data_IF_416544108404
#
_entry.id   IF_416544108404
#
_cell.length_a   1.000
_cell.length_b   1.000
_cell.length_c   1.000
_cell.angle_alpha   90.00
_cell.angle_beta   90.00
_cell.angle_gamma   90.00
#
_symmetry.space_group_name_H-M   'P 1'
#
loop_
_entity.id
_entity.type
_entity.pdbx_description
1 polymer ?
#
# COMPACT_ATOMS: atom_id res chain seq x y z
N UNK A 1 -2.69 -14.29 0.81
CA UNK A 1 -1.61 -14.08 -0.09
C UNK A 1 -2.40 -12.95 -0.85
N UNK A 2 -1.37 -12.34 -1.88
CA UNK A 2 -2.20 -10.71 -2.20
C UNK A 2 -3.05 -11.19 -3.59
N UNK A 3 -2.17 -12.24 -4.27
CA UNK A 3 -3.27 -12.56 -5.33
C UNK A 3 -4.38 -13.07 -5.03
N UNK A 4 -4.58 -14.12 -4.52
CA UNK A 4 -6.31 -14.13 -3.74
C UNK A 4 -6.89 -13.29 -3.12
N UNK A 5 -6.67 -12.51 -2.35
CA UNK A 5 -7.33 -11.52 -1.92
C UNK A 5 -7.87 -10.39 -3.12
N UNK A 6 -6.90 -10.36 -4.03
CA UNK A 6 -7.46 -9.17 -5.34
C UNK A 6 -8.33 -10.12 -6.20
N UNK A 7 -8.54 -11.08 -6.10
CA UNK A 7 -9.30 -12.14 -6.87
C UNK A 7 -10.34 -12.37 -6.09
N UNK A 8 -10.56 -12.36 -4.96
CA UNK A 8 -11.71 -12.20 -4.24
C UNK A 8 -12.26 -10.64 -4.06
N UNK A 9 -11.81 -9.23 -4.46
CA UNK A 9 -12.41 -8.13 -4.59
C UNK A 9 -12.65 -8.17 -5.91
N UNK A 10 -12.14 -8.58 -6.67
CA UNK A 10 -12.85 -8.29 -8.08
C UNK A 10 -14.00 -9.26 -8.81
N UNK A 11 -14.30 -10.50 -7.90
CA UNK A 11 -15.28 -11.24 -7.97
C UNK A 11 -16.34 -10.39 -7.51
N UNK A 12 -16.43 -9.11 -6.60
CA UNK A 12 -17.57 -8.28 -5.96
C UNK A 12 -17.19 -7.42 -6.20
N UNK A 13 -16.89 -7.19 -7.56
CA UNK A 13 -16.82 -5.47 -8.48
C UNK A 13 -18.11 -5.73 -9.19
N UNK A 14 -19.04 -4.63 -9.37
CA UNK A 14 -19.56 -4.37 -11.04
C UNK A 14 -18.92 -4.54 -12.02
N UNK A 15 -18.78 -5.43 -13.13
CA UNK A 15 -18.05 -5.29 -14.43
C UNK A 15 -18.12 -3.64 -14.72
N UNK A 16 -18.88 -2.67 -15.21
CA UNK A 16 -18.95 -1.76 -15.22
C UNK A 16 -18.32 -0.68 -14.59
N UNK A 17 -18.15 -0.91 -13.03
CA UNK A 17 -17.28 0.22 -12.68
C UNK A 17 -16.38 -0.33 -12.49
N UNK A 18 -15.63 -1.38 -13.04
CA UNK A 18 -14.45 -1.98 -13.14
C UNK A 18 -13.43 -1.60 -14.29
N UNK A 19 -14.66 -1.72 -15.68
CA UNK A 19 -14.45 -0.89 -16.78
C UNK A 19 -13.88 0.64 -16.15
N UNK A 20 -14.73 1.39 -15.60
CA UNK A 20 -14.67 2.91 -15.36
C UNK A 20 -13.61 3.26 -14.98
N UNK A 21 -13.27 2.31 -13.61
CA UNK A 21 -11.49 2.06 -13.16
C UNK A 21 -10.60 2.40 -13.63
N UNK A 22 -10.64 1.12 -14.20
CA UNK A 22 -9.57 0.99 -15.29
C UNK A 22 -9.45 1.81 -15.98
N UNK A 23 -10.29 2.64 -17.01
CA UNK A 23 -10.30 3.79 -17.93
C UNK A 23 -9.69 4.89 -16.79
N UNK A 24 -10.11 5.14 -15.50
CA UNK A 24 -9.29 6.73 -14.96
C UNK A 24 -8.02 5.82 -14.87
N UNK A 25 -7.70 5.22 -14.38
CA UNK A 25 -6.10 4.85 -14.41
C UNK A 25 -4.95 4.68 -15.55
N UNK A 26 -5.79 4.00 -16.80
CA UNK A 26 -5.14 4.41 -17.87
C UNK A 26 -4.63 5.78 -17.80
N UNK A 27 -6.16 6.83 -18.02
CA UNK A 27 -5.94 7.72 -18.02
C UNK A 27 -4.65 9.08 -17.50
N UNK A 28 -5.03 8.32 -15.50
CA UNK A 28 -3.89 9.03 -14.96
C UNK A 28 -2.27 8.52 -15.19
N UNK A 29 -2.19 7.44 -15.61
CA UNK A 29 -1.16 6.69 -16.12
C UNK A 29 0.14 7.87 -16.27
N UNK A 30 0.35 8.62 -17.07
CA UNK A 30 0.93 9.64 -17.94
C UNK A 30 1.61 10.44 -16.50
N UNK A 31 0.90 11.01 -15.44
CA UNK A 31 1.25 11.08 -14.49
C UNK A 31 1.77 11.00 -13.03
N UNK A 32 1.89 9.93 -13.24
CA UNK A 32 2.33 8.75 -12.20
C UNK A 32 3.62 8.50 -12.35
N UNK A 33 4.59 8.43 -11.18
CA UNK A 33 5.47 8.13 -11.34
C UNK A 33 5.72 6.41 -11.15
N UNK A 34 6.53 5.90 -11.26
CA UNK A 34 7.00 4.71 -10.89
C UNK A 34 6.33 4.21 -9.49
N UNK A 35 6.25 2.87 -9.30
CA UNK A 35 5.08 2.79 -7.94
C UNK A 35 6.15 2.06 -7.58
N UNK A 36 7.19 1.58 -7.11
CA UNK A 36 8.35 1.28 -6.13
C UNK A 36 8.51 2.26 -5.52
N UNK A 37 8.72 3.48 -5.59
CA UNK A 37 8.92 4.24 -5.13
C UNK A 37 8.03 4.63 -3.40
N UNK A 38 6.35 4.88 -4.51
CA UNK A 38 5.26 5.22 -4.10
C UNK A 38 5.57 4.10 -2.76
N UNK A 39 5.37 2.45 -3.35
CA UNK A 39 5.27 1.89 -2.08
C UNK A 39 6.56 1.71 -1.08
N UNK A 40 7.24 2.23 -1.48
CA UNK A 40 9.07 2.24 -0.33
C UNK A 40 8.53 2.84 1.06
N UNK A 41 8.00 4.59 -0.08
CA UNK A 41 7.48 5.47 0.98
C UNK A 41 5.88 4.99 1.83
N UNK A 42 5.10 4.41 1.87
CA UNK A 42 4.33 3.53 2.07
C UNK A 42 4.23 3.15 3.56
N UNK A 43 5.51 1.99 3.13
CA UNK A 43 5.64 1.24 3.57
C UNK A 43 6.45 1.37 4.59
N UNK A 44 7.57 2.16 4.81
CA UNK A 44 8.57 2.98 5.91
C UNK A 44 8.10 4.11 6.68
N UNK A 45 7.08 5.03 6.10
CA UNK A 45 5.39 5.76 6.71
C UNK A 45 5.34 4.45 7.85
N UNK A 46 4.21 3.93 7.04
CA UNK A 46 3.77 2.39 8.37
C UNK A 46 4.58 2.49 9.66
N UNK A 47 5.92 1.77 9.17
CA UNK A 47 6.78 1.23 10.19
C UNK A 47 6.86 2.52 11.00
N UNK A 48 7.12 3.62 10.63
CA UNK A 48 7.43 5.08 11.16
C UNK A 48 6.62 5.21 12.34
N UNK A 49 5.23 5.13 11.88
CA UNK A 49 3.27 5.29 12.85
C UNK A 49 3.04 4.43 14.17
N UNK A 50 4.25 2.95 13.39
CA UNK A 50 3.79 2.12 14.41
C UNK A 50 5.03 2.16 15.61
N UNK A 51 6.46 3.25 15.12
CA UNK A 51 7.18 3.02 16.38
C UNK A 51 7.06 4.53 16.98
N UNK A 52 5.92 5.28 16.48
CA UNK A 52 5.75 6.36 17.34
C UNK A 52 6.39 7.58 16.85
N UNK A 53 7.28 7.47 15.52
CA UNK A 53 7.79 8.03 15.41
C UNK A 53 7.01 9.23 14.25
N UNK A 54 5.87 8.76 13.82
CA UNK A 54 4.87 9.77 12.64
C UNK A 54 3.71 9.68 13.18
N UNK A 55 3.00 10.97 13.45
CA UNK A 55 1.26 10.97 13.08
C UNK A 55 0.35 9.72 12.47
N UNK A 56 -0.39 9.06 12.46
CA UNK A 56 -1.21 8.15 11.75
C UNK A 56 -2.36 8.64 11.28
N UNK A 57 -2.28 10.14 11.34
CA UNK A 57 -3.21 11.01 10.47
C UNK A 57 -2.17 11.36 9.23
N UNK A 58 -0.70 11.12 9.00
CA UNK A 58 -0.22 10.92 7.72
C UNK A 58 -0.31 9.96 6.67
N UNK A 59 -0.12 8.89 7.52
CA UNK A 59 -0.10 7.91 6.71
C UNK A 59 -1.84 8.07 6.16
N UNK A 60 -2.69 8.53 6.76
CA UNK A 60 -4.38 8.35 6.02
C UNK A 60 -4.04 8.98 4.79
N UNK A 61 -3.61 9.97 4.61
CA UNK A 61 -3.35 11.05 2.97
C UNK A 61 -3.00 9.91 1.76
N UNK A 62 -2.31 8.80 2.27
CA UNK A 62 -1.25 7.45 1.92
C UNK A 62 -2.47 6.36 1.20
N UNK A 63 -4.02 6.47 1.95
CA UNK A 63 -4.58 5.58 2.23
C UNK A 63 -5.73 5.69 1.14
N UNK A 64 -6.10 4.93 0.68
CA UNK A 64 -7.54 4.54 -0.22
C UNK A 64 -8.39 4.91 1.06
N UNK A 65 -9.65 5.57 1.12
CA UNK A 65 -10.60 5.49 2.41
C UNK A 65 -11.03 4.06 2.50
N UNK A 66 -11.29 2.75 1.78
CA UNK A 66 -11.45 1.60 1.88
C UNK A 66 -10.65 0.88 2.75
N UNK A 67 -9.41 1.45 3.01
CA UNK A 67 -8.49 0.65 3.79
C UNK A 67 -8.01 1.48 5.03
N UNK A 68 -8.62 2.91 5.25
CA UNK A 68 -8.15 3.44 6.07
C UNK A 68 -8.41 2.79 7.46
N UNK A 69 -9.87 2.88 7.67
CA UNK A 69 -10.40 2.27 8.55
C UNK A 69 -9.64 1.07 9.72
N UNK A 70 -9.47 0.63 8.83
CA UNK A 70 -9.42 -1.37 9.24
C UNK A 70 -7.71 -0.76 9.76
N UNK A 71 -6.76 -0.23 8.47
CA UNK A 71 -5.64 0.41 9.25
C UNK A 71 -5.22 1.08 10.84
N UNK A 72 -6.21 1.97 10.50
CA UNK A 72 -6.42 2.73 11.55
C UNK A 72 -6.69 2.00 13.13
N UNK A 73 -7.57 1.46 12.66
CA UNK A 73 -7.75 0.48 14.39
C UNK A 73 -6.87 -0.66 14.38
N UNK A 74 -5.94 -1.26 13.06
CA UNK A 74 -4.35 -2.20 13.48
C UNK A 74 -3.44 -1.42 14.22
N UNK A 75 -3.96 -0.40 13.69
CA UNK A 75 -2.36 0.57 14.56
C UNK A 75 -2.72 0.72 16.12
N UNK A 76 -4.07 1.07 16.40
CA UNK A 76 -4.68 1.51 17.55
C UNK A 76 -4.27 0.29 18.54
N UNK A 77 -4.60 -0.85 17.95
CA UNK A 77 -4.01 -2.07 18.65
C UNK A 77 -2.50 -2.78 18.92
N UNK A 78 -1.80 -2.19 18.11
CA UNK A 78 -0.29 -2.31 18.15
C UNK A 78 0.30 -1.12 19.27
N UNK A 79 0.36 -2.42 20.54
CA UNK A 79 1.05 -1.47 21.62
C UNK A 79 1.80 -0.95 21.92
N UNK A 80 2.44 0.09 21.68
CA UNK A 80 4.16 0.72 22.03
C UNK A 80 4.87 0.59 20.93
N UNK A 81 6.24 1.31 21.02
CA UNK A 81 7.06 1.04 20.30
C UNK A 81 7.76 0.13 20.46
N UNK A 82 7.87 -0.78 19.69
CA UNK A 82 8.86 -1.87 19.18
C UNK A 82 10.00 -1.07 18.84
N UNK A 83 11.26 0.00 19.60
CA UNK A 83 11.96 0.60 18.76
C UNK A 83 13.03 -0.66 18.31
N UNK A 84 12.67 -0.79 17.21
CA UNK A 84 14.20 -1.63 16.03
C UNK A 84 14.95 -0.77 15.32
N UNK A 85 15.63 -0.23 14.79
CA UNK A 85 16.46 0.07 13.61
C UNK A 85 15.41 -0.64 12.36
N UNK A 86 15.19 -0.13 11.45
CA UNK A 86 14.22 -0.33 10.74
C UNK A 86 14.92 -0.10 8.87
N UNK A 87 15.45 -0.74 7.68
CA UNK A 87 15.74 -0.72 6.53
C UNK A 87 15.39 -1.17 5.69
N UNK A 88 15.04 -0.52 4.71
CA UNK A 88 14.39 -0.78 3.52
C UNK A 88 15.80 -2.13 3.05
N UNK A 89 15.16 -3.09 2.38
CA UNK A 89 16.05 -4.52 2.01
C UNK A 89 15.76 -4.28 0.55
N UNK A 90 14.71 -4.44 -0.32
CA UNK A 90 14.21 -4.31 -1.60
C UNK A 90 12.88 -4.09 -1.86
N UNK A 91 12.83 -3.54 -2.68
CA UNK A 91 11.93 -3.25 -3.34
C UNK A 91 11.04 -3.99 -4.57
N UNK A 92 10.44 -4.50 -4.56
CA UNK A 92 9.63 -5.61 -6.07
C UNK A 92 8.49 -4.77 -6.49
N UNK A 93 8.24 -4.44 -7.49
CA UNK A 93 6.87 -3.89 -7.95
C UNK A 93 6.42 -4.48 -9.67
N UNK A 94 5.15 -4.77 -9.65
CA UNK A 94 4.69 -5.51 -11.06
C UNK A 94 3.56 -3.98 -11.06
N UNK A 95 3.36 -3.76 -12.10
CA UNK A 95 2.53 -2.91 -12.68
C UNK A 95 1.50 -3.86 -13.83
N UNK A 96 0.65 -4.58 -13.59
CA UNK A 96 -0.32 -5.68 -13.92
C UNK A 96 -1.28 -4.69 -15.23
N UNK A 97 -1.93 -3.71 -14.64
CA UNK A 97 -2.56 -3.00 -15.77
C UNK A 97 -2.06 -1.75 -15.53
N UNK A 98 -1.99 -0.84 -16.52
CA UNK A 98 -1.93 0.95 -16.40
C UNK A 98 -2.30 1.02 -14.95
N UNK A 99 -1.50 1.37 -13.95
CA UNK A 99 -1.92 2.80 -12.87
C UNK A 99 -2.41 1.89 -11.62
N UNK A 100 -2.40 0.20 -11.68
CA UNK A 100 -2.36 -0.37 -10.47
C UNK A 100 -1.57 -1.18 -10.17
N UNK A 101 -1.00 -1.18 -9.25
CA UNK A 101 0.28 -2.15 -9.08
C UNK A 101 0.37 -2.55 -7.72
N UNK A 102 0.99 -3.89 -8.02
CA UNK A 102 1.63 -4.44 -6.61
C UNK A 102 2.64 -4.37 -6.24
N UNK A 103 3.33 -4.34 -4.87
CA UNK A 103 4.20 -4.08 -4.32
C UNK A 103 4.53 -4.36 -3.36
N UNK A 104 6.06 -5.35 -3.28
CA UNK A 104 6.23 -5.95 -1.65
C UNK A 104 7.65 -5.19 -1.50
N UNK A 105 7.63 -4.61 -0.11
CA UNK A 105 8.75 -4.31 0.34
C UNK A 105 9.18 -4.82 1.38
N UNK A 106 10.44 -5.42 0.89
CA UNK A 106 11.49 -6.31 2.31
C UNK A 106 12.25 -5.60 3.09
N UNK A 107 11.54 -5.52 4.28
CA UNK A 107 12.27 -4.24 5.56
C UNK A 107 12.78 -5.53 6.69
N UNK A 108 14.06 -4.55 6.50
CA UNK A 108 15.14 -5.41 7.88
C UNK A 108 14.30 -4.86 9.12
N UNK A 109 14.11 -5.79 10.18
CA UNK A 109 13.26 -5.08 11.40
C UNK A 109 13.79 -5.97 12.61
N UNK A 110 14.71 -5.66 12.91
CA UNK A 110 15.51 -5.95 14.56
C UNK A 110 16.21 -7.29 13.80
N UNK A 111 17.37 -7.26 12.97
CA UNK A 111 18.01 -8.27 12.02
C UNK A 111 17.03 -9.42 11.40
N UNK A 112 15.92 -9.19 10.93
CA UNK A 112 15.01 -10.23 10.27
C UNK A 112 13.90 -9.23 9.58
N UNK A 113 14.40 -10.26 8.42
CA UNK A 113 13.86 -9.61 7.14
C UNK A 113 11.74 -10.15 7.10
N UNK A 114 11.20 -9.07 6.98
CA UNK A 114 9.72 -9.44 7.25
C UNK A 114 9.45 -8.49 5.48
N UNK A 115 8.54 -9.08 5.06
CA UNK A 115 7.53 -8.67 3.28
C UNK A 115 6.57 -7.86 4.30
N UNK A 116 6.43 -6.75 3.94
CA UNK A 116 5.43 -5.32 3.33
C UNK A 116 4.57 -5.93 1.93
N UNK A 117 3.69 -6.51 1.85
CA UNK A 117 2.91 -6.23 0.56
C UNK A 117 2.04 -5.76 0.71
N UNK A 118 1.75 -4.89 -0.65
CA UNK A 118 0.93 -3.96 -1.03
C UNK A 118 0.10 -3.88 -2.52
N UNK A 119 -0.85 -3.07 -2.58
CA UNK A 119 -1.75 -2.68 -4.07
C UNK A 119 -1.70 -1.56 -3.92
N UNK A 120 -1.23 -0.62 -4.60
CA UNK A 120 -1.35 0.90 -5.14
C UNK A 120 -2.20 0.80 -6.20
N UNK A 121 -3.11 2.21 -6.07
CA UNK A 121 -4.73 2.28 -7.06
C UNK A 121 -3.63 3.65 -7.69
N UNK A 122 -3.49 4.00 -8.95
CA UNK A 122 -3.17 5.36 -9.15
C UNK A 122 -4.49 6.04 -10.01
N UNK A 123 -5.54 5.70 -9.90
CA UNK A 123 -6.53 6.67 -10.72
C UNK A 123 -6.78 8.25 -10.77
N UNK A 124 -6.21 8.78 -9.31
CA UNK A 124 -6.68 9.82 -8.90
C UNK A 124 -5.52 10.95 -9.48
N UNK A 125 -4.29 9.57 -10.04
CA UNK A 125 -2.85 10.79 -10.86
C UNK A 125 -1.71 10.37 -9.22
N UNK A 126 -2.29 9.75 -8.47
CA UNK A 126 -0.96 9.59 -7.31
C UNK A 126 -1.76 8.07 -6.67
N UNK A 127 -0.41 7.54 -6.72
CA UNK A 127 -0.11 6.36 -5.86
C UNK A 127 -1.18 6.68 -5.00
N UNK A 128 -2.30 5.61 -4.36
CA UNK A 128 -3.07 5.30 -2.89
C UNK A 128 -2.79 3.80 -2.67
N UNK A 129 -2.79 3.81 -1.35
CA UNK A 129 -2.79 2.14 -0.75
C UNK A 129 -3.86 1.96 -0.78
N UNK A 130 -4.20 0.84 -1.47
CA UNK A 130 -5.73 0.29 -1.82
C UNK A 130 -5.88 -1.41 -0.81
N UNK A 131 -4.60 -1.67 -0.90
CA UNK A 131 -4.71 -2.82 0.39
C UNK A 131 -3.27 -3.26 1.18
N UNK A 132 -3.45 -3.76 2.10
CA UNK A 132 -1.92 -3.76 2.96
C UNK A 132 -1.91 -5.43 3.40
N UNK A 133 -0.99 -5.85 3.40
CA UNK A 133 -0.68 -7.23 3.71
C UNK A 133 0.70 -7.52 4.68
N UNK A 134 1.13 -7.31 6.29
CA UNK A 134 2.14 -7.45 6.67
C UNK A 134 1.88 -8.05 7.92
#
# INVERSE_FOLDING_TARGET
MLPYAAAAIRAQVDPYEQIERDTLRAQARRRLDSPAPAGARIALALCEVEAGMRSPLQLERLCHLTIWSKLAERLRRSGGPAVTARSLVRVIAQEHTPGLAEVTVLINRGGRVVPVAMRLDGAKGHWELLELQY
#
